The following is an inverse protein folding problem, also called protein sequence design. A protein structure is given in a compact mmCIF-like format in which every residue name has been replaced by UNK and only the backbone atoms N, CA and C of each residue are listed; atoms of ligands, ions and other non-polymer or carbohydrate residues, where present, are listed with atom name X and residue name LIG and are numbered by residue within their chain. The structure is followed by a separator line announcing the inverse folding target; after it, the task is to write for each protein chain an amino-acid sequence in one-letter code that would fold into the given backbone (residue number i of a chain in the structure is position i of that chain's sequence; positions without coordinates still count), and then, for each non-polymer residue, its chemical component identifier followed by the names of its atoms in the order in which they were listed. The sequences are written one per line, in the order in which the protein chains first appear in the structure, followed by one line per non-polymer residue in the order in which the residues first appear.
data_IF_401546619222
#
_entry.id   IF_401546619222
#
_cell.length_a   1.000
_cell.length_b   1.000
_cell.length_c   1.000
_cell.angle_alpha   90.00
_cell.angle_beta   90.00
_cell.angle_gamma   90.00
#
_symmetry.space_group_name_H-M   'P 1'
#
loop_
_entity.id
_entity.type
_entity.pdbx_description
1 polymer ?
#
# COMPACT_ATOMS: atom_id res chain seq x y z
N UNK A 1 23.77 -17.08 16.95
CA UNK A 1 23.34 -16.41 16.39
C UNK A 1 22.27 -14.97 17.24
N UNK A 2 22.30 -14.24 17.25
CA UNK A 2 21.92 -13.21 17.82
C UNK A 2 20.18 -13.22 17.00
N UNK A 3 19.39 -13.99 17.40
CA UNK A 3 17.99 -14.05 16.89
C UNK A 3 17.32 -12.63 17.32
N UNK A 4 17.77 -11.39 17.18
CA UNK A 4 16.85 -10.26 17.05
C UNK A 4 16.23 -10.16 15.76
N UNK A 5 14.95 -10.09 15.84
CA UNK A 5 13.83 -10.49 15.06
C UNK A 5 14.13 -9.01 14.04
N UNK A 6 14.47 -8.87 12.98
CA UNK A 6 15.19 -7.46 12.33
C UNK A 6 13.12 -7.30 11.97
N UNK A 7 12.77 -6.52 12.41
CA UNK A 7 11.46 -5.58 12.39
C UNK A 7 11.05 -5.89 10.73
N UNK A 8 12.45 -5.51 9.92
CA UNK A 8 12.21 -5.37 8.06
C UNK A 8 11.67 -6.77 7.58
N UNK A 9 11.91 -7.90 8.39
CA UNK A 9 11.08 -8.94 7.74
C UNK A 9 9.57 -9.00 8.15
N UNK A 10 8.59 -8.19 9.15
CA UNK A 10 7.64 -8.08 9.26
C UNK A 10 7.15 -7.21 8.06
N UNK A 11 7.47 -5.98 7.98
CA UNK A 11 7.38 -4.81 7.17
C UNK A 11 6.87 -5.46 5.30
N UNK A 12 5.81 -5.56 4.91
CA UNK A 12 5.61 -6.27 3.82
C UNK A 12 5.53 -4.78 2.73
N UNK A 13 6.13 -4.88 2.12
CA UNK A 13 5.73 -4.28 0.45
C UNK A 13 4.83 -5.08 -0.42
N UNK A 14 3.74 -4.36 -1.26
CA UNK A 14 3.05 -4.80 -2.39
C UNK A 14 3.06 -3.71 -3.65
N UNK A 15 3.26 -4.38 -4.98
CA UNK A 15 3.66 -3.79 -5.94
C UNK A 15 2.42 -4.09 -6.71
N UNK A 16 1.80 -3.76 -7.08
CA UNK A 16 0.68 -3.88 -8.17
C UNK A 16 1.03 -3.67 -9.16
N UNK A 17 1.70 -4.39 -10.01
CA UNK A 17 2.48 -4.50 -11.24
C UNK A 17 1.97 -6.07 -12.13
N UNK A 18 2.65 -5.58 -13.88
CA UNK A 18 2.26 -6.54 -14.36
C UNK A 18 3.65 -7.21 -14.74
N UNK A 19 4.61 -6.41 -13.82
CA UNK A 19 6.22 -7.23 -14.03
C UNK A 19 6.81 -6.87 -12.35
N UNK A 20 7.73 -7.51 -11.95
CA UNK A 20 8.49 -7.48 -10.45
C UNK A 20 9.43 -6.69 -10.38
N UNK A 21 9.69 -5.99 -12.01
CA UNK A 21 11.14 -5.45 -12.20
C UNK A 21 10.75 -3.82 -11.94
N UNK A 22 9.06 -3.75 -12.36
CA UNK A 22 8.50 -2.56 -12.55
C UNK A 22 7.63 -1.81 -11.14
N UNK A 23 7.98 -0.66 -10.51
CA UNK A 23 7.45 -0.11 -9.69
C UNK A 23 6.14 -0.02 -10.43
N UNK A 24 4.94 -0.17 -10.06
CA UNK A 24 3.53 0.12 -10.39
C UNK A 24 2.91 0.88 -8.99
N UNK A 25 1.88 0.55 -8.32
CA UNK A 25 1.27 1.46 -6.80
C UNK A 25 1.82 0.62 -5.81
N UNK A 26 2.94 0.89 -5.28
CA UNK A 26 3.78 0.40 -4.08
C UNK A 26 2.95 0.61 -2.81
N UNK A 27 2.40 -0.41 -2.15
CA UNK A 27 2.12 -0.23 -0.96
C UNK A 27 3.18 -0.52 0.59
N UNK A 28 3.07 -0.18 1.68
CA UNK A 28 4.03 -0.65 2.39
C UNK A 28 2.80 -0.95 3.77
N UNK A 29 3.31 -1.78 4.40
CA UNK A 29 2.77 -2.34 5.24
C UNK A 29 3.61 -2.73 6.82
N UNK A 30 3.03 -2.41 7.70
CA UNK A 30 3.84 -2.92 9.03
C UNK A 30 4.16 -4.30 9.26
N UNK A 31 3.10 -4.92 8.79
CA UNK A 31 3.16 -6.47 9.21
C UNK A 31 2.50 -7.17 7.84
N UNK A 32 2.67 -8.71 7.77
CA UNK A 32 1.81 -9.63 7.25
C UNK A 32 0.69 -9.83 7.39
N UNK A 33 0.06 -9.46 8.64
CA UNK A 33 -1.44 -9.63 8.46
C UNK A 33 -1.90 -8.57 8.45
N UNK A 34 -1.71 -7.47 8.46
CA UNK A 34 -1.95 -5.85 7.82
C UNK A 34 -1.93 -6.16 6.73
N UNK A 35 -1.38 -6.36 5.53
CA UNK A 35 -1.28 -6.77 4.24
C UNK A 35 -2.76 -7.89 3.74
N UNK A 36 -2.39 -8.94 4.55
CA UNK A 36 -3.25 -9.89 4.14
C UNK A 36 -4.53 -9.09 4.35
N UNK A 37 -5.08 -8.46 5.64
CA UNK A 37 -6.27 -7.71 5.81
C UNK A 37 -6.42 -6.70 4.80
N UNK A 38 -5.66 -6.18 4.19
CA UNK A 38 -6.26 -5.05 3.10
C UNK A 38 -6.11 -5.40 1.70
N UNK A 39 -5.60 -6.51 1.01
CA UNK A 39 -5.74 -7.41 -0.34
C UNK A 39 -6.76 -7.69 -0.16
N UNK A 40 -7.54 -7.18 -1.51
CA UNK A 40 -9.05 -8.30 -2.18
C UNK A 40 -8.80 -9.47 -2.42
N UNK A 41 -9.46 -10.03 -2.08
CA UNK A 41 -9.77 -11.41 -2.98
C UNK A 41 -9.35 -11.71 -4.26
N UNK A 42 -9.54 -10.99 -5.16
CA UNK A 42 -9.58 -10.93 -6.40
C UNK A 42 -8.12 -10.71 -7.10
N UNK A 43 -7.54 -9.32 -6.57
CA UNK A 43 -6.17 -9.45 -6.48
C UNK A 43 -5.00 -10.17 -6.51
N UNK A 44 -5.19 -11.26 -5.57
CA UNK A 44 -4.88 -12.63 -5.59
C UNK A 44 -5.32 -13.49 -6.87
N UNK A 45 -6.36 -13.72 -6.88
CA UNK A 45 -7.00 -14.02 -8.24
C UNK A 45 -6.64 -14.20 -9.23
N UNK A 46 -6.53 -12.53 -9.86
CA UNK A 46 -5.75 -12.18 -11.24
C UNK A 46 -4.11 -12.36 -11.49
N UNK A 47 -3.37 -12.49 -9.88
CA UNK A 47 -2.09 -12.00 -9.81
C UNK A 47 -1.99 -10.77 -10.38
N UNK A 48 -2.43 -9.75 -9.77
CA UNK A 48 -2.31 -8.01 -10.28
C UNK A 48 -1.28 -7.33 -9.51
N UNK A 49 -0.30 -8.17 -9.13
CA UNK A 49 0.77 -7.78 -8.21
C UNK A 49 2.06 -8.23 -7.48
N UNK A 50 2.65 -8.11 -6.85
CA UNK A 50 3.72 -8.96 -6.11
C UNK A 50 3.76 -8.64 -4.52
N UNK A 51 4.86 -9.42 -3.76
CA UNK A 51 5.00 -9.03 -2.71
C UNK A 51 5.96 -9.87 -2.09
N UNK A 52 6.47 -8.37 -0.92
CA UNK A 52 7.76 -9.12 -0.40
C UNK A 52 7.86 -8.29 0.88
N UNK A 53 8.92 -8.95 2.16
CA UNK A 53 9.15 -8.12 2.96
C UNK A 53 10.67 -6.95 2.78
N UNK A 54 10.53 -6.20 3.47
CA UNK A 54 11.71 -4.89 3.16
C UNK A 54 12.92 -5.59 3.18
N UNK A 55 13.28 -6.72 3.70
CA UNK A 55 14.70 -7.49 3.53
C UNK A 55 14.79 -8.42 2.31
N UNK A 56 13.84 -8.56 1.68
CA UNK A 56 13.81 -9.00 0.00
C UNK A 56 13.29 -10.13 -0.13
N UNK A 57 12.57 -10.84 1.13
CA UNK A 57 12.09 -12.14 1.11
C UNK A 57 10.98 -12.07 0.46
N UNK A 58 10.40 -12.95 -1.13
CA UNK A 58 9.06 -12.56 -1.65
C UNK A 58 8.27 -13.70 -0.85
N UNK A 59 7.07 -13.07 -1.17
CA UNK A 59 5.82 -13.79 -0.15
C UNK A 59 5.20 -14.07 -1.31
N UNK A 60 4.68 -15.24 -1.17
CA UNK A 60 3.73 -16.04 -2.11
C UNK A 60 2.00 -15.79 -1.40
N UNK A 61 1.60 -14.93 -2.04
CA UNK A 61 0.08 -14.90 -1.24
C UNK A 61 -0.51 -16.14 -2.10
N UNK A 62 -2.12 -16.07 -1.51
CA UNK A 62 -2.92 -17.59 -1.78
C UNK A 62 -4.59 -17.05 -1.21
N UNK A 63 -5.78 -17.48 -1.47
CA UNK A 63 -6.72 -17.79 -0.91
C UNK A 63 -6.87 -18.72 -0.22
N UNK A 64 -7.24 -18.37 1.30
CA UNK A 64 -7.23 -19.71 2.32
C UNK A 64 -9.01 -19.26 2.48
N UNK A 65 -9.10 -20.19 3.58
CA UNK A 65 -10.74 -20.10 4.19
C UNK A 65 -11.59 -19.11 4.01
N UNK A 66 -12.60 -19.25 3.69
CA UNK A 66 -13.24 -17.97 3.48
C UNK A 66 -13.24 -16.83 2.81
N UNK A 67 -11.97 -16.50 1.81
CA UNK A 67 -11.81 -15.79 0.79
C UNK A 67 -10.91 -15.24 1.48
N UNK A 68 -10.36 -15.15 2.76
CA UNK A 68 -9.00 -14.25 3.28
C UNK A 68 -7.90 -14.77 2.33
N UNK A 69 -6.84 -13.41 2.60
CA UNK A 69 -5.54 -13.52 2.30
C UNK A 69 -4.65 -14.15 2.90
N UNK A 70 -4.29 -14.92 2.20
CA UNK A 70 -3.34 -15.60 3.03
C UNK A 70 -1.44 -15.85 2.69
N UNK A 71 -0.46 -15.57 3.01
CA UNK A 71 0.58 -15.94 3.01
C UNK A 71 1.07 -17.45 2.78
N UNK A 72 1.20 -18.71 1.45
CA UNK A 72 1.21 -19.60 1.67
C UNK A 72 3.02 -20.34 1.52
N UNK A 73 3.68 -19.22 1.03
CA UNK A 73 5.13 -19.74 0.97
C UNK A 73 6.01 -18.30 1.12
N UNK A 74 7.00 -18.40 1.76
CA UNK A 74 8.27 -17.44 1.99
C UNK A 74 9.46 -17.91 0.68
N UNK A 75 9.52 -17.47 -0.33
CA UNK A 75 10.98 -17.87 -1.08
C UNK A 75 11.84 -17.00 -0.92
N UNK A 76 12.82 -17.05 -0.33
CA UNK A 76 14.38 -16.37 -0.86
C UNK A 76 14.62 -16.34 -2.41
N UNK A 77 14.67 -14.67 -2.46
CA UNK A 77 14.82 -14.28 -3.66
C UNK A 77 16.34 -13.59 -3.56
N UNK A 78 16.78 -13.64 -4.12
CA UNK A 78 18.63 -13.39 -4.31
C UNK A 78 18.58 -11.88 -4.89
N UNK A 79 17.88 -11.36 -6.10
CA UNK A 79 17.04 -10.00 -6.48
C UNK A 79 16.36 -9.24 -5.42
N UNK A 80 15.93 -9.76 -4.62
CA UNK A 80 14.46 -9.49 -3.31
C UNK A 80 15.45 -8.21 -3.00
N UNK A 81 16.31 -7.74 -2.50
CA UNK A 81 16.81 -6.58 -1.96
C UNK A 81 16.78 -5.52 -2.76
N UNK A 82 16.75 -5.73 -3.90
CA UNK A 82 17.28 -4.82 -5.55
C UNK A 82 16.09 -4.75 -5.66
N UNK A 83 15.07 -5.43 -5.41
CA UNK A 83 13.60 -5.16 -6.33
C UNK A 83 12.71 -4.52 -5.49
N UNK A 84 13.19 -4.34 -3.99
CA UNK A 84 12.01 -3.57 -2.97
C UNK A 84 12.90 -2.12 -2.63
N UNK A 85 14.42 -2.03 -3.12
CA UNK A 85 15.38 -0.63 -3.10
C UNK A 85 14.40 0.04 -4.51
N UNK A 86 14.25 -0.29 -5.31
CA UNK A 86 13.39 0.07 -6.26
C UNK A 86 12.47 0.91 -6.57
N UNK A 87 11.75 -0.37 -5.84
CA UNK A 87 10.05 0.34 -5.48
C UNK A 87 10.26 1.19 -4.30
N UNK A 88 10.72 1.21 -3.57
CA UNK A 88 10.86 2.21 -2.25
C UNK A 88 11.21 3.75 -2.52
N UNK A 89 12.91 3.55 -3.79
CA UNK A 89 12.85 4.78 -4.40
C UNK A 89 11.67 5.35 -5.11
N UNK A 90 11.11 4.16 -5.99
CA UNK A 90 10.12 4.92 -6.83
C UNK A 90 8.79 5.63 -6.39
N UNK A 91 8.64 4.71 -5.04
CA UNK A 91 7.61 5.88 -4.12
C UNK A 91 8.00 6.80 -3.36
N UNK A 92 9.19 6.87 -2.79
CA UNK A 92 9.66 8.01 -1.66
C UNK A 92 9.78 9.20 -3.15
N UNK A 93 9.85 8.95 -4.27
CA UNK A 93 9.92 10.02 -5.46
C UNK A 93 8.60 10.45 -5.51
N UNK A 94 7.55 9.70 -6.06
CA UNK A 94 6.04 10.10 -5.82
C UNK A 94 5.78 10.63 -4.59
N UNK A 95 5.78 10.41 -3.24
CA UNK A 95 5.72 11.37 -2.26
C UNK A 95 6.08 12.37 -2.30
N UNK A 96 7.71 12.76 -2.37
CA UNK A 96 7.98 14.38 -2.71
C UNK A 96 7.56 14.84 -4.10
N UNK A 97 6.98 14.55 -4.87
CA UNK A 97 6.26 15.02 -6.27
C UNK A 97 5.00 15.24 -5.59
N UNK A 98 4.42 14.66 -4.67
CA UNK A 98 2.84 14.70 -4.43
C UNK A 98 3.03 15.94 -2.86
N UNK A 99 3.85 16.28 -2.06
CA UNK A 99 4.31 17.03 -1.06
C UNK A 99 4.84 18.32 -1.54
N UNK A 100 5.83 18.46 -3.26
CA UNK A 100 5.94 19.73 -3.55
C UNK A 100 4.53 20.41 -3.95
N UNK A 101 3.33 19.05 -4.84
CA UNK A 101 2.32 19.78 -5.07
C UNK A 101 1.97 20.95 -3.98
N UNK A 102 1.54 19.90 -2.62
CA UNK A 102 1.13 20.74 -1.66
C UNK A 102 1.33 21.96 -0.97
N UNK A 103 3.03 21.83 -1.26
CA UNK A 103 3.81 23.46 -0.44
C UNK A 103 3.28 24.00 -1.54
N UNK A 104 3.43 23.50 -2.82
CA UNK A 104 3.10 25.30 -3.75
C UNK A 104 1.81 25.54 -3.83
N UNK A 105 1.02 24.87 -3.02
CA UNK A 105 -0.36 25.40 -2.71
C UNK A 105 -0.43 25.86 -1.34
N UNK A 106 0.62 26.27 -1.08
CA UNK A 106 1.11 26.71 0.54
C UNK A 106 0.21 25.85 1.76
N UNK A 107 -0.02 24.77 1.47
CA UNK A 107 -0.73 23.84 2.71
C UNK A 107 0.33 22.86 3.76
N UNK A 108 1.27 22.85 3.30
CA UNK A 108 2.29 22.28 3.65
C UNK A 108 4.30 22.82 3.34
N UNK A 109 5.10 23.05 4.48
CA UNK A 109 6.75 23.02 4.09
C UNK A 109 7.48 21.65 3.29
N UNK A 110 8.15 21.90 2.82
CA UNK A 110 9.35 21.70 2.52
C UNK A 110 10.26 21.85 3.26
N UNK A 111 11.45 20.68 3.76
CA UNK A 111 12.81 20.88 4.26
C UNK A 111 13.40 21.45 3.52
N UNK A 112 14.91 21.92 3.49
CA UNK A 112 15.76 22.12 3.13
C UNK A 112 16.33 20.78 2.49
N UNK A 113 16.33 19.52 2.63
CA UNK A 113 16.73 18.70 1.97
C UNK A 113 16.23 18.94 0.78
N UNK A 114 14.62 18.02 1.17
CA UNK A 114 13.46 18.24 0.07
C UNK A 114 13.77 19.02 -1.31
N UNK A 115 13.76 20.42 -0.74
CA UNK A 115 13.61 21.25 -1.67
C UNK A 115 15.14 21.01 -2.28
N UNK A 116 15.93 20.71 -2.11
CA UNK A 116 17.13 19.97 -2.49
C UNK A 116 17.23 19.20 -3.42
N UNK A 117 16.01 18.14 -3.56
CA UNK A 117 15.91 16.72 -3.63
C UNK A 117 17.01 15.91 -2.84
N UNK A 118 17.42 16.18 -2.14
CA UNK A 118 18.07 14.87 -0.90
C UNK A 118 17.06 14.19 -0.65
N UNK A 119 17.04 12.57 -0.31
CA UNK A 119 16.38 11.89 -0.51
C UNK A 119 17.10 10.69 0.45
N UNK A 120 16.54 9.98 1.51
CA UNK A 120 16.96 8.64 2.29
C UNK A 120 17.48 7.55 1.36
N UNK A 121 18.64 6.81 1.26
CA UNK A 121 19.39 6.13 0.56
C UNK A 121 19.05 4.70 1.45
N UNK A 122 18.66 4.48 2.53
CA UNK A 122 18.73 3.46 3.28
C UNK A 122 16.75 2.79 3.34
N UNK A 123 16.69 1.11 3.47
CA UNK A 123 15.42 1.02 3.25
C UNK A 123 14.99 1.56 4.43
N UNK A 124 15.05 1.57 5.89
CA UNK A 124 15.14 2.16 6.69
C UNK A 124 14.43 3.41 6.48
N UNK A 125 15.12 4.39 5.72
CA UNK A 125 15.01 5.58 5.95
C UNK A 125 13.97 5.96 5.17
N UNK A 126 13.65 5.51 3.63
CA UNK A 126 12.77 5.48 2.80
C UNK A 126 11.18 4.75 3.32
N UNK A 127 10.99 3.99 4.35
CA UNK A 127 10.17 3.59 4.81
C UNK A 127 9.54 4.58 6.02
N UNK A 128 10.86 4.96 6.89
CA UNK A 128 10.52 6.07 7.62
C UNK A 128 9.66 7.19 6.74
N UNK A 129 10.30 8.32 5.92
CA UNK A 129 9.77 8.78 5.26
C UNK A 129 8.41 8.69 4.51
N UNK A 130 8.31 8.06 3.70
CA UNK A 130 7.01 7.52 2.84
C UNK A 130 6.03 7.60 4.86
N UNK A 131 6.02 6.65 5.45
CA UNK A 131 5.39 6.20 6.73
C UNK A 131 4.32 4.95 6.03
N UNK A 132 3.58 4.73 6.99
CA UNK A 132 2.42 3.43 6.98
C UNK A 132 1.32 4.48 6.67
N UNK A 133 0.43 3.70 5.59
CA UNK A 133 -0.96 3.81 5.58
C UNK A 133 -1.76 3.82 6.99
N UNK A 134 -2.34 4.50 7.48
CA UNK A 134 -3.53 4.45 8.61
C UNK A 134 -4.66 4.14 8.32
N UNK A 135 -4.71 2.10 7.95
CA UNK A 135 -5.60 1.07 8.10
C UNK A 135 -6.82 1.57 9.08
N UNK A 136 -8.01 2.06 9.64
CA UNK A 136 -8.94 1.98 10.34
C UNK A 136 -9.05 0.51 10.77
N UNK A 137 -9.16 -0.01 11.71
CA UNK A 137 -9.53 -1.07 12.60
C UNK A 137 -11.21 -0.89 11.79
N UNK A 138 -11.02 -2.44 10.97
CA UNK A 138 -11.85 -2.54 9.96
C UNK A 138 -13.39 -2.48 10.70
N UNK A 139 -13.81 -1.12 10.62
CA UNK A 139 -15.35 -1.09 10.99
C UNK A 139 -16.05 -0.74 10.00
N UNK A 140 -16.90 -1.81 9.57
CA UNK A 140 -17.81 -2.22 8.81
C UNK A 140 -18.67 -1.16 8.08
N UNK A 141 -18.54 0.04 9.14
CA UNK A 141 -19.15 1.45 8.40
C UNK A 141 -19.13 2.20 7.33
N UNK A 142 -17.67 1.78 6.58
CA UNK A 142 -17.38 2.75 5.41
C UNK A 142 -18.99 2.14 4.15
N UNK A 143 -19.48 0.92 4.49
CA UNK A 143 -20.35 0.58 3.23
C UNK A 143 -21.42 1.41 3.72
N UNK A 144 -21.66 2.27 5.15
CA UNK A 144 -22.59 3.09 5.09
C UNK A 144 -22.89 3.85 4.62
N UNK A 145 -21.86 4.35 3.92
CA UNK A 145 -21.27 5.86 3.18
C UNK A 145 -22.04 5.84 2.12
N UNK A 146 -21.95 4.43 1.27
CA UNK A 146 -22.13 4.21 -0.01
C UNK A 146 -23.86 3.50 0.21
N UNK A 147 -24.25 3.27 0.75
CA UNK A 147 -25.30 2.53 0.98
C UNK A 147 -26.20 4.14 1.65
N UNK A 148 -25.87 4.88 2.13
CA UNK A 148 -26.73 6.38 2.46
C UNK A 148 -27.09 7.07 1.11
N UNK A 149 -25.94 7.03 0.08
CA UNK A 149 -25.62 7.74 -1.06
C UNK A 149 -26.87 7.08 -2.20
N UNK A 150 -26.66 5.61 -2.08
CA UNK A 150 -27.92 5.09 -3.18
C UNK A 150 -29.42 5.10 -2.71
N UNK A 151 -28.94 5.21 -1.40
CA UNK A 151 -31.31 5.35 -0.83
C UNK A 151 -31.37 7.30 -1.08
N UNK A 152 -29.99 7.82 -0.92
CA UNK A 152 -30.84 9.25 -1.62
C UNK A 152 -30.80 9.55 -2.64
N UNK A 153 -30.26 8.85 -3.82
CA UNK A 153 -30.14 9.09 -5.38
C UNK A 153 -31.53 8.03 -5.90
N UNK A 154 -31.92 7.12 -4.59
CA UNK A 154 -33.17 6.31 -4.84
C UNK A 154 -34.21 7.00 -4.86
N UNK A 155 -34.40 8.05 -3.51
CA UNK A 155 -35.54 8.45 -3.17
C UNK A 155 -35.40 10.11 -3.88
N UNK A 156 -34.64 10.40 -4.44
CA UNK A 156 -34.53 11.50 -5.29
C UNK A 156 -35.38 11.31 -6.81
N UNK A 157 -34.84 10.23 -7.38
CA UNK A 157 -35.36 9.60 -8.14
C UNK A 157 -36.81 8.97 -8.65
N UNK A 158 -37.34 8.77 -7.63
CA UNK A 158 -38.97 8.24 -7.36
C UNK A 158 -39.17 9.85 -7.03
N UNK A 159 -38.46 10.75 -6.62
CA UNK A 159 -39.36 12.33 -6.48
C UNK A 159 -39.65 12.93 -7.10
N UNK A 160 -38.88 12.73 -8.20
CA UNK A 160 -38.82 13.46 -10.37
C UNK A 160 -39.92 12.73 -10.39
N UNK A 161 -40.07 11.67 -10.67
CA UNK A 161 -41.23 11.09 -11.41
C UNK A 161 -42.70 11.14 -11.25
N UNK A 162 -42.79 11.91 -10.10
CA UNK A 162 -44.03 12.24 -9.39
C UNK A 162 -44.25 13.06 -9.22
N UNK A 163 -43.57 14.20 -10.00
CA UNK A 163 -43.70 15.64 -10.04
C UNK A 163 -43.93 16.18 -11.62
N UNK A 164 -44.04 15.05 -12.59
CA UNK A 164 -44.18 14.79 -14.21
C UNK A 164 -45.44 14.22 -14.29
#
# INVERSE_FOLDING_TARGET
MDSRLDWLDEVVLLNESRSVDVAGDVSIYRSESEACAAIEDWWVKNSEGFAFTATGVRLVLGIGPKGAVIIVRREPSPEGPAIVRAWLEALVQTTLSARRIVASEGKSHLSEAEVAGALPTSVEGMIAYVGFPWIPPNNKFTFGCLAFLATIATLLTVLVIRLF
#
